data_IF_245657072258
#
_entry.id   IF_245657072258
#
_cell.length_a   1.000
_cell.length_b   1.000
_cell.length_c   1.000
_cell.angle_alpha   90.00
_cell.angle_beta   90.00
_cell.angle_gamma   90.00
#
_symmetry.space_group_name_H-M   'P 1'
#
loop_
_entity.id
_entity.type
_entity.pdbx_description
1 polymer ?
#
# COMPACT_ATOMS: atom_id res chain seq x y z
N UNK A 1 9.54 -1.72 5.76
CA UNK A 1 9.37 -0.54 5.42
C UNK A 1 8.54 0.10 5.79
N UNK A 2 8.49 1.15 6.26
CA UNK A 2 7.44 2.05 7.56
C UNK A 2 6.36 2.53 6.10
N UNK A 3 4.93 2.89 6.71
CA UNK A 3 4.42 3.29 5.77
C UNK A 3 4.84 4.41 5.30
N UNK A 4 5.26 5.52 6.04
CA UNK A 4 5.87 6.82 5.22
C UNK A 4 6.61 6.95 4.43
N UNK A 5 7.64 5.57 4.24
CA UNK A 5 8.43 5.27 3.06
C UNK A 5 8.28 5.10 2.27
N UNK A 6 6.52 4.90 1.85
CA UNK A 6 5.80 4.06 0.80
C UNK A 6 6.46 5.82 -0.73
N UNK A 7 7.27 4.68 -1.45
CA UNK A 7 7.17 5.83 -2.63
C UNK A 7 6.40 5.47 -3.62
N UNK A 8 5.90 6.59 -4.85
CA UNK A 8 5.09 6.93 -5.87
C UNK A 8 5.30 5.49 -6.64
N UNK A 9 6.52 5.27 -6.72
CA UNK A 9 6.61 3.89 -7.81
C UNK A 9 6.24 2.60 -6.96
N UNK A 10 6.58 2.55 -5.99
CA UNK A 10 5.62 1.25 -5.14
C UNK A 10 3.91 0.91 -5.22
N UNK A 11 3.46 2.79 -5.26
CA UNK A 11 1.56 2.82 -5.05
C UNK A 11 1.68 2.23 -6.60
N UNK A 12 1.97 2.77 -7.24
CA UNK A 12 1.95 2.49 -8.94
C UNK A 12 2.01 0.72 -8.98
N UNK A 13 2.85 -0.05 -8.27
CA UNK A 13 2.62 -1.07 -8.72
C UNK A 13 1.65 -2.20 -7.44
N UNK A 14 1.13 -1.90 -7.13
CA UNK A 14 -0.03 -1.97 -6.63
C UNK A 14 -1.19 -2.05 -7.31
N UNK A 15 -1.14 -0.70 -7.90
CA UNK A 15 -2.10 -0.44 -9.13
C UNK A 15 -3.59 0.09 -8.83
N UNK A 16 -3.66 0.53 -7.38
CA UNK A 16 -4.88 0.86 -6.92
C UNK A 16 -5.56 2.46 -7.38
N UNK A 17 -6.40 2.69 -7.75
CA UNK A 17 -6.99 4.11 -7.98
C UNK A 17 -6.76 4.64 -9.24
N UNK A 18 -6.48 5.77 -9.07
CA UNK A 18 -5.57 6.87 -10.06
C UNK A 18 -3.67 6.47 -10.22
N UNK A 19 -3.64 5.62 -9.29
CA UNK A 19 -1.77 5.12 -9.53
C UNK A 19 -1.32 6.23 -8.53
N UNK A 20 -1.85 7.20 -7.54
CA UNK A 20 -1.28 8.17 -7.17
C UNK A 20 -0.58 7.71 -5.86
N UNK A 21 0.00 8.26 -5.30
CA UNK A 21 0.82 8.05 -3.91
C UNK A 21 -0.53 8.37 -3.15
N UNK A 22 -1.35 9.56 -3.26
CA UNK A 22 -2.04 10.32 -2.81
C UNK A 22 -3.03 9.24 -2.58
N UNK A 23 -3.41 9.00 -3.38
CA UNK A 23 -4.87 8.01 -3.52
C UNK A 23 -4.65 6.69 -2.47
N UNK A 24 -2.99 6.07 -2.61
CA UNK A 24 -2.65 4.82 -1.86
C UNK A 24 -2.67 5.16 -0.30
N UNK A 25 -1.87 6.26 0.45
CA UNK A 25 -1.83 6.82 1.06
C UNK A 25 -3.36 7.19 2.05
N UNK A 26 -4.38 7.35 1.34
CA UNK A 26 -6.02 7.66 2.04
C UNK A 26 -5.86 6.48 2.29
N UNK A 27 -6.79 5.63 0.71
CA UNK A 27 -6.82 3.93 0.85
C UNK A 27 -6.53 3.15 2.19
N UNK A 28 -5.26 2.98 2.31
CA UNK A 28 -4.46 2.36 3.27
C UNK A 28 -4.86 2.95 4.68
N UNK A 29 -4.51 4.36 4.81
CA UNK A 29 -4.65 4.76 6.53
C UNK A 29 -6.39 4.43 6.39
N UNK A 30 -7.21 4.51 5.53
CA UNK A 30 -8.51 4.00 6.27
C UNK A 30 -8.66 2.91 6.65
N UNK A 31 -8.21 1.77 5.92
CA UNK A 31 -7.61 0.41 6.25
C UNK A 31 -7.52 0.48 7.27
N UNK A 32 -6.15 0.74 7.46
CA UNK A 32 -5.51 0.12 8.46
C UNK A 32 -5.77 0.72 9.88
N UNK A 33 -6.95 2.34 9.70
CA UNK A 33 -7.35 2.98 10.77
C UNK A 33 -8.78 2.23 11.45
N UNK A 34 -9.21 1.67 10.48
CA UNK A 34 -10.70 0.48 10.66
C UNK A 34 -10.38 -0.62 11.31
N UNK A 35 -8.63 -1.39 11.13
CA UNK A 35 -7.96 -2.06 11.90
C UNK A 35 -7.84 -2.03 13.02
N UNK A 36 -7.57 -1.10 13.46
CA UNK A 36 -6.64 -0.17 14.59
C UNK A 36 -5.39 -0.13 14.65
N UNK A 37 -5.00 -0.37 13.70
CA UNK A 37 -3.24 -0.67 13.97
C UNK A 37 -2.32 0.57 13.19
N UNK A 38 -2.97 1.62 12.45
CA UNK A 38 -2.56 2.49 11.92
C UNK A 38 -1.21 3.61 12.60
N UNK A 39 -0.21 3.65 12.19
CA UNK A 39 0.69 4.99 12.98
C UNK A 39 1.60 4.22 11.83
N UNK A 40 1.95 5.97 11.37
CA UNK A 40 2.15 6.21 10.49
C UNK A 40 3.63 6.01 10.61
N UNK A 41 4.68 5.44 11.41
CA UNK A 41 5.42 4.43 12.33
C UNK A 41 5.63 3.41 11.51
N UNK A 42 4.13 2.40 11.55
CA UNK A 42 3.83 1.59 11.57
C UNK A 42 4.95 0.35 10.43
N UNK A 43 5.56 -0.52 10.14
CA UNK A 43 6.55 -1.72 9.54
C UNK A 43 5.22 -2.10 8.46
N UNK A 44 5.06 -2.05 7.34
CA UNK A 44 4.36 -2.75 6.23
C UNK A 44 5.53 -3.94 5.96
N UNK A 45 4.21 -4.98 5.49
CA UNK A 45 5.03 -6.60 5.08
C UNK A 45 4.55 -6.29 3.24
N UNK A 46 5.20 -5.69 2.43
CA UNK A 46 5.39 -5.36 1.14
C UNK A 46 5.74 -6.85 0.42
N UNK A 47 4.91 -7.13 -0.55
CA UNK A 47 4.90 -8.31 -1.17
C UNK A 47 4.90 -7.85 -2.90
N UNK A 48 5.93 -8.58 -3.55
CA UNK A 48 5.76 -8.28 -4.93
C UNK A 48 5.67 -9.68 -5.84
N UNK A 49 4.45 -10.05 -6.76
CA UNK A 49 4.79 -11.08 -7.12
C UNK A 49 3.86 -10.77 -8.80
N UNK A 50 4.20 -12.61 -9.39
CA UNK A 50 3.85 -12.44 -10.54
C UNK A 50 3.05 -13.21 -11.20
N UNK A 51 1.59 -12.96 -11.89
CA UNK A 51 0.79 -14.32 -12.11
C UNK A 51 1.62 -15.00 -13.15
N UNK A 52 1.51 -16.38 -12.93
CA UNK A 52 1.81 -17.95 -13.47
C UNK A 52 1.05 -18.45 -14.13
N UNK A 53 -0.34 -18.57 -13.59
CA UNK A 53 -1.57 -19.36 -14.25
C UNK A 53 -2.75 -18.65 -13.72
N UNK A 54 -3.52 -18.72 -14.80
CA UNK A 54 -5.10 -18.85 -14.29
C UNK A 54 -5.63 -20.17 -14.89
N UNK A 55 -6.38 -20.38 -13.54
CA UNK A 55 -6.86 -22.08 -13.61
C UNK A 55 -8.86 -21.96 -14.53
#
# INVERSE_FOLDING_TARGET
MCFSDITEEFARKEGEGDMSLEYWRKEHKAFFTREGYYSDDMELVAEEFKLIEIL
#
